data_IF_074490867353
#
_entry.id   IF_074490867353
#
_cell.length_a   1.000
_cell.length_b   1.000
_cell.length_c   1.000
_cell.angle_alpha   90.00
_cell.angle_beta   90.00
_cell.angle_gamma   90.00
#
_symmetry.space_group_name_H-M   'P 1'
#
loop_
_entity.id
_entity.type
_entity.pdbx_description
1 polymer ?
#
# COMPACT_ATOMS: atom_id res chain seq x y z
N UNK A 1 -20.62 39.43 31.77
CA UNK A 1 -21.70 38.68 30.48
C UNK A 1 -21.03 38.37 29.03
N UNK A 2 -20.36 39.07 28.63
CA UNK A 2 -19.64 39.35 26.90
C UNK A 2 -19.11 37.83 27.20
N UNK A 3 -18.20 37.05 27.82
CA UNK A 3 -17.74 36.17 27.47
C UNK A 3 -18.57 34.64 26.96
N UNK A 4 -19.91 34.78 26.91
CA UNK A 4 -21.09 33.86 26.38
C UNK A 4 -21.33 33.99 24.99
N UNK A 5 -21.23 35.06 24.71
CA UNK A 5 -21.91 35.89 23.29
C UNK A 5 -20.63 35.50 22.15
N UNK A 6 -19.49 35.47 22.26
CA UNK A 6 -18.45 34.78 21.49
C UNK A 6 -18.31 33.75 21.12
N UNK A 7 -18.44 32.25 21.72
CA UNK A 7 -18.83 31.24 21.46
C UNK A 7 -20.34 30.70 21.37
N UNK A 8 -21.25 31.62 20.78
CA UNK A 8 -22.92 31.53 20.42
C UNK A 8 -22.34 32.06 18.72
N UNK A 9 -21.84 33.23 18.67
CA UNK A 9 -21.31 34.11 17.58
C UNK A 9 -20.48 32.77 16.64
N UNK A 10 -19.22 31.90 17.10
CA UNK A 10 -19.02 31.22 16.11
C UNK A 10 -19.40 29.94 16.04
N UNK A 11 -20.10 29.62 16.59
CA UNK A 11 -21.16 28.38 16.61
C UNK A 11 -21.63 28.68 15.41
N UNK A 12 -22.70 30.22 15.53
CA UNK A 12 -23.84 30.36 14.51
C UNK A 12 -23.00 30.40 13.25
N UNK A 13 -22.25 31.27 12.97
CA UNK A 13 -20.87 31.66 11.82
C UNK A 13 -20.38 30.46 11.14
N UNK A 14 -20.05 29.64 11.79
CA UNK A 14 -19.44 28.10 11.23
C UNK A 14 -20.52 27.29 11.10
N UNK A 15 -21.85 27.16 11.33
CA UNK A 15 -22.37 26.16 11.38
C UNK A 15 -23.63 26.84 9.34
N UNK A 16 -23.10 28.04 9.87
CA UNK A 16 -24.04 28.67 8.27
C UNK A 16 -22.81 28.59 7.10
N UNK A 17 -21.85 28.68 7.45
CA UNK A 17 -20.56 28.59 6.51
C UNK A 17 -20.34 27.39 6.28
N UNK A 18 -20.78 26.17 7.10
CA UNK A 18 -20.44 24.70 6.37
C UNK A 18 -21.94 24.15 5.68
N UNK A 19 -23.15 24.84 6.33
CA UNK A 19 -24.41 24.29 4.87
C UNK A 19 -24.51 25.28 4.08
N UNK A 20 -23.40 26.77 3.84
CA UNK A 20 -23.70 27.26 2.84
C UNK A 20 -22.56 26.47 1.71
N UNK A 21 -21.55 25.95 1.70
CA UNK A 21 -20.44 25.01 1.56
C UNK A 21 -21.19 24.01 0.98
N UNK A 22 -21.75 23.48 1.81
CA UNK A 22 -21.95 22.03 1.50
C UNK A 22 -23.28 21.96 0.41
N UNK A 23 -24.37 22.99 0.25
CA UNK A 23 -24.91 23.19 -0.68
C UNK A 23 -24.56 23.98 -1.72
N UNK A 24 -23.71 24.51 -1.74
CA UNK A 24 -22.72 25.46 -3.26
C UNK A 24 -21.80 23.70 -3.86
N UNK A 25 -21.42 23.05 -2.96
CA UNK A 25 -20.71 22.21 -3.62
C UNK A 25 -21.33 20.52 -3.55
N UNK A 26 -22.77 20.63 -3.58
CA UNK A 26 -22.82 19.79 -4.06
C UNK A 26 -22.66 19.37 -5.30
N UNK A 27 -22.26 17.75 -5.89
CA UNK A 27 -22.29 17.32 -7.19
C UNK A 27 -23.93 17.56 -7.91
N UNK A 28 -23.79 17.71 -8.81
CA UNK A 28 -25.20 17.08 -9.41
C UNK A 28 -25.51 15.47 -9.52
N UNK A 29 -26.79 15.35 -9.46
CA UNK A 29 -27.47 13.71 -9.15
C UNK A 29 -26.66 13.33 -10.40
N UNK A 30 -26.03 12.04 -10.62
CA UNK A 30 -25.72 11.01 -11.48
C UNK A 30 -27.06 10.91 -12.04
N UNK A 31 -26.62 10.56 -13.40
CA UNK A 31 -27.86 10.40 -14.70
C UNK A 31 -28.53 9.12 -14.29
N UNK A 32 -30.04 9.15 -14.01
CA UNK A 32 -30.78 7.62 -14.10
C UNK A 32 -30.39 6.48 -14.83
N UNK A 33 -29.62 5.22 -14.17
CA UNK A 33 -29.25 4.25 -14.79
C UNK A 33 -30.35 3.75 -15.57
N UNK A 34 -30.20 3.53 -16.51
CA UNK A 34 -30.58 2.98 -17.26
C UNK A 34 -30.66 1.07 -17.30
N UNK A 35 -31.66 0.89 -16.40
CA UNK A 35 -31.62 -0.63 -15.66
C UNK A 35 -31.75 -1.40 -17.29
N UNK A 36 -30.35 -1.88 -18.06
CA UNK A 36 -30.73 -3.20 -19.22
C UNK A 36 -31.33 -4.24 -17.87
N UNK A 37 -32.59 -4.81 -18.62
CA UNK A 37 -32.88 -5.93 -18.28
C UNK A 37 -32.71 -7.14 -19.05
N UNK A 38 -31.94 -7.88 -18.22
CA UNK A 38 -31.87 -9.61 -18.49
C UNK A 38 -30.79 -10.27 -17.57
N UNK A 39 -31.51 -10.61 -16.03
CA UNK A 39 -31.12 -11.62 -15.79
C UNK A 39 -31.25 -13.02 -16.24
N UNK A 40 -30.59 -14.29 -15.07
CA UNK A 40 -30.77 -14.72 -14.06
C UNK A 40 -29.40 -14.89 -13.67
N UNK A 41 -28.85 -15.74 -12.19
CA UNK A 41 -29.87 -15.33 -10.69
C UNK A 41 -28.83 -16.19 -10.00
N UNK A 42 -28.18 -15.93 -8.72
CA UNK A 42 -28.34 -16.20 -7.80
C UNK A 42 -27.43 -15.47 -6.54
N UNK A 43 -28.42 -14.28 -5.67
CA UNK A 43 -28.58 -14.64 -4.40
C UNK A 43 -27.45 -14.84 -3.56
N UNK A 44 -27.11 -13.52 -2.88
CA UNK A 44 -26.46 -13.45 -1.24
C UNK A 44 -25.44 -13.32 -0.96
N UNK A 45 -25.54 -11.86 -0.58
CA UNK A 45 -25.24 -11.37 0.67
C UNK A 45 -23.49 -10.73 1.42
N UNK A 46 -23.81 -9.41 1.27
CA UNK A 46 -22.65 -8.97 2.28
C UNK A 46 -21.18 -8.16 1.99
N UNK A 47 -21.14 -7.18 2.41
CA UNK A 47 -20.46 -6.11 2.68
C UNK A 47 -20.01 -5.01 1.77
N UNK A 48 -20.60 -3.86 1.77
CA UNK A 48 -19.33 -2.70 1.26
C UNK A 48 -18.22 -3.08 2.05
N UNK A 49 -17.06 -2.68 0.69
CA UNK A 49 -15.59 -1.81 1.14
C UNK A 49 -15.94 -0.72 -0.05
N UNK A 50 -15.76 0.01 0.72
CA UNK A 50 -15.52 1.49 -0.32
C UNK A 50 -14.80 1.03 -1.22
N UNK A 51 -14.77 0.99 -2.15
CA UNK A 51 -13.74 1.28 -3.30
C UNK A 51 -13.98 2.49 -3.16
N UNK A 52 -12.56 3.07 -3.02
CA UNK A 52 -12.09 4.44 -3.55
C UNK A 52 -12.20 4.28 -5.20
N UNK A 53 -12.58 5.94 -5.18
CA UNK A 53 -12.76 5.82 -7.18
C UNK A 53 -11.26 6.27 -7.46
N UNK A 54 -10.99 4.70 -8.34
CA UNK A 54 -9.75 5.22 -9.36
C UNK A 54 -10.01 6.51 -10.11
N UNK A 55 -9.08 7.67 -9.51
CA UNK A 55 -8.85 8.36 -10.49
C UNK A 55 -7.63 7.89 -11.56
N UNK A 56 -8.58 7.86 -12.00
CA UNK A 56 -8.24 7.41 -13.76
C UNK A 56 -7.28 9.04 -14.22
N UNK A 57 -6.05 8.61 -13.12
CA UNK A 57 -4.77 9.61 -13.95
C UNK A 57 -4.42 9.14 -15.60
N UNK A 58 -4.80 9.86 -16.02
CA UNK A 58 -4.32 9.74 -17.67
C UNK A 58 -2.81 9.56 -17.49
N UNK A 59 -2.29 8.65 -17.23
CA UNK A 59 -0.60 7.78 -17.06
C UNK A 59 -0.55 7.96 -18.69
N UNK A 60 0.88 8.96 -18.78
CA UNK A 60 1.43 9.26 -19.90
C UNK A 60 2.25 7.30 -20.07
N UNK A 61 1.54 6.75 -20.89
CA UNK A 61 1.44 5.24 -20.88
C UNK A 61 3.15 4.69 -21.53
N UNK A 62 4.18 5.73 -21.01
CA UNK A 62 5.42 5.32 -21.29
C UNK A 62 6.12 4.87 -19.41
N UNK A 63 5.52 5.81 -18.52
CA UNK A 63 5.50 5.71 -17.65
C UNK A 63 5.87 4.28 -16.33
N UNK A 64 6.55 3.90 -16.23
CA UNK A 64 6.53 2.85 -15.17
C UNK A 64 5.23 2.89 -14.02
N UNK A 65 5.16 1.69 -13.91
CA UNK A 65 3.66 1.93 -12.40
C UNK A 65 4.49 1.62 -11.79
N UNK A 66 3.53 1.49 -10.20
CA UNK A 66 3.96 1.08 -8.75
C UNK A 66 3.28 0.30 -8.33
N UNK A 67 3.21 -1.16 -8.14
CA UNK A 67 3.02 -1.27 -6.80
C UNK A 67 2.88 -1.55 -5.18
N UNK A 68 2.44 -1.07 -4.46
CA UNK A 68 2.08 -1.06 -3.54
C UNK A 68 2.35 -2.36 -2.74
N UNK A 69 2.68 -3.08 -1.77
CA UNK A 69 2.53 -4.03 -0.87
C UNK A 69 1.75 -3.83 0.17
N UNK A 70 0.29 -3.94 0.46
CA UNK A 70 -0.70 -3.18 0.96
C UNK A 70 -0.40 -3.65 2.90
N UNK A 71 0.20 -5.04 2.89
CA UNK A 71 1.13 -5.01 4.21
C UNK A 71 2.24 -5.29 4.50
N UNK A 72 2.59 -4.85 5.25
CA UNK A 72 4.07 -5.17 6.16
C UNK A 72 4.89 -6.36 6.28
N UNK A 73 5.85 -5.96 5.95
CA UNK A 73 6.80 -7.50 6.02
C UNK A 73 7.56 -7.88 7.57
N UNK A 74 7.56 -8.70 8.45
CA UNK A 74 8.20 -8.67 10.06
C UNK A 74 8.72 -10.02 9.58
N UNK A 75 9.99 -10.14 10.41
CA UNK A 75 11.36 -11.07 10.11
C UNK A 75 11.70 -10.87 11.53
N UNK A 76 11.93 -11.76 12.21
CA UNK A 76 12.81 -12.32 13.56
C UNK A 76 14.26 -12.54 13.22
N UNK A 77 15.18 -11.83 13.61
CA UNK A 77 16.34 -11.91 13.35
C UNK A 77 17.01 -12.71 14.52
N UNK A 78 17.76 -13.82 14.67
CA UNK A 78 17.62 -14.91 15.47
C UNK A 78 19.59 -15.23 15.87
N UNK A 79 19.77 -15.09 16.89
CA UNK A 79 21.23 -15.06 17.16
C UNK A 79 21.06 -16.42 18.77
N UNK A 80 21.96 -17.12 18.39
CA UNK A 80 22.13 -18.31 19.66
C UNK A 80 20.64 -18.92 19.99
N UNK A 81 20.06 -19.21 19.28
CA UNK A 81 18.55 -19.75 19.18
C UNK A 81 17.85 -19.01 19.91
N UNK A 82 18.13 -17.69 19.86
CA UNK A 82 17.05 -16.60 20.62
C UNK A 82 16.71 -15.57 19.62
N UNK A 83 15.63 -15.14 19.67
CA UNK A 83 15.23 -13.73 19.03
C UNK A 83 15.70 -12.74 19.65
N UNK A 84 16.47 -11.55 19.12
CA UNK A 84 17.08 -10.89 19.27
C UNK A 84 16.92 -9.31 19.05
N UNK A 85 15.84 -9.78 17.63
CA UNK A 85 15.42 -7.97 17.23
C UNK A 85 14.43 -8.83 16.41
N UNK A 86 13.19 -8.05 15.72
CA UNK A 86 12.27 -8.03 15.15
C UNK A 86 12.56 -6.74 13.51
N UNK A 87 12.48 -6.78 12.80
CA UNK A 87 12.63 -5.96 11.51
C UNK A 87 11.32 -6.21 10.83
N UNK A 88 10.63 -5.05 10.27
CA UNK A 88 9.72 -4.84 9.57
C UNK A 88 9.79 -3.75 9.01
N UNK A 89 8.98 -3.81 7.72
CA UNK A 89 9.57 -3.45 6.10
C UNK A 89 8.37 -3.03 5.17
N UNK A 90 8.35 -2.61 4.38
CA UNK A 90 7.32 -2.04 3.61
C UNK A 90 7.78 -1.93 2.71
N UNK A 91 7.56 -2.43 1.13
CA UNK A 91 8.21 -2.37 -0.18
C UNK A 91 6.77 -1.97 -1.52
N UNK A 92 7.56 -1.30 -2.43
CA UNK A 92 6.80 -1.32 -3.34
C UNK A 92 7.57 -1.64 -4.53
N UNK A 93 6.74 -2.66 -5.53
CA UNK A 93 7.60 -3.17 -7.10
C UNK A 93 7.41 -1.91 -7.90
N UNK A 94 8.09 -1.98 -8.93
CA UNK A 94 7.74 -0.91 -9.92
C UNK A 94 8.17 -2.10 -11.19
N UNK A 95 7.28 -1.39 -12.16
CA UNK A 95 6.76 -2.34 -13.01
C UNK A 95 6.67 -1.67 -14.53
N UNK A 96 6.84 -2.20 -15.36
CA UNK A 96 6.40 -1.78 -16.79
C UNK A 96 4.93 -1.20 -16.65
N UNK A 97 4.50 -0.52 -17.62
CA UNK A 97 3.38 0.15 -17.56
C UNK A 97 2.38 -0.87 -18.27
N UNK A 98 0.87 -1.22 -17.49
CA UNK A 98 0.22 -2.17 -17.86
C UNK A 98 0.11 -4.08 -17.35
N UNK A 99 1.54 -4.10 -16.06
CA UNK A 99 1.44 -5.09 -15.68
C UNK A 99 1.20 -4.96 -14.25
N UNK A 100 0.26 -3.79 -13.69
CA UNK A 100 -0.17 -4.07 -12.29
C UNK A 100 -0.90 -5.06 -11.85
N UNK A 101 -1.44 -5.68 -12.48
CA UNK A 101 -3.02 -6.48 -12.46
C UNK A 101 -1.67 -7.38 -12.22
N UNK A 102 -1.02 -8.47 -12.89
CA UNK A 102 -0.04 -9.71 -13.11
C UNK A 102 0.61 -9.59 -11.50
N UNK A 103 0.84 -8.48 -11.25
CA UNK A 103 1.80 -8.49 -9.23
C UNK A 103 0.84 -8.96 -8.76
N UNK A 104 -0.40 -7.72 -8.39
CA UNK A 104 -1.49 -8.20 -7.88
C UNK A 104 -1.95 -9.67 -7.75
N UNK A 105 -1.78 -10.35 -8.78
CA UNK A 105 -2.61 -11.60 -9.19
C UNK A 105 -1.70 -12.75 -8.02
N UNK A 106 -0.27 -12.50 -8.67
CA UNK A 106 0.97 -13.41 -7.77
C UNK A 106 1.08 -12.50 -6.44
N UNK A 107 1.11 -11.74 -6.22
CA UNK A 107 1.16 -10.95 -4.69
C UNK A 107 1.33 -12.25 -4.09
N UNK A 108 0.17 -13.26 -3.53
CA UNK A 108 0.52 -13.91 -2.30
C UNK A 108 1.81 -14.87 -2.29
N UNK A 109 2.07 -15.14 -3.72
CA UNK A 109 3.52 -15.79 -4.24
C UNK A 109 4.51 -15.32 -3.86
N UNK A 110 4.48 -13.32 -4.75
CA UNK A 110 6.06 -13.02 -4.29
C UNK A 110 6.26 -12.65 -2.84
N UNK A 111 4.92 -12.43 -1.87
CA UNK A 111 4.82 -11.76 -0.45
C UNK A 111 5.86 -13.38 0.71
N UNK A 112 5.26 -14.82 -0.36
CA UNK A 112 5.97 -16.02 0.85
C UNK A 112 7.78 -15.89 0.22
N UNK A 113 7.80 -15.75 -1.14
CA UNK A 113 9.24 -15.76 -1.77
C UNK A 113 9.87 -14.63 -0.81
N UNK A 114 9.48 -13.38 -1.03
CA UNK A 114 9.85 -12.18 -0.41
C UNK A 114 10.91 -12.88 1.23
N UNK A 115 9.50 -12.93 1.58
CA UNK A 115 9.59 -13.52 3.01
C UNK A 115 10.95 -14.17 2.74
N UNK A 116 10.84 -15.01 2.22
CA UNK A 116 12.14 -16.19 2.43
C UNK A 116 13.35 -15.45 2.32
N UNK A 117 13.23 -14.65 1.26
CA UNK A 117 14.69 -13.64 1.17
C UNK A 117 15.05 -12.87 2.26
N UNK A 118 14.10 -12.04 3.05
CA UNK A 118 14.60 -11.44 3.94
C UNK A 118 14.85 -12.03 5.33
N UNK A 119 14.35 -13.54 5.39
CA UNK A 119 14.78 -14.93 6.17
C UNK A 119 16.17 -14.84 6.13
N UNK A 120 16.56 -15.20 5.10
CA UNK A 120 17.86 -15.49 4.26
C UNK A 120 19.13 -14.33 5.02
N UNK A 121 18.74 -13.14 4.47
CA UNK A 121 19.36 -12.34 4.57
C UNK A 121 19.29 -11.89 6.05
N UNK A 122 18.53 -11.94 7.36
CA UNK A 122 18.78 -12.27 8.41
C UNK A 122 19.42 -12.75 8.76
N UNK A 123 19.56 -14.30 8.33
CA UNK A 123 20.39 -15.18 9.13
C UNK A 123 21.88 -15.10 8.46
N UNK A 124 22.10 -14.60 7.43
CA UNK A 124 23.57 -14.08 7.33
C UNK A 124 24.16 -13.03 8.13
N UNK A 125 23.18 -12.45 8.76
CA UNK A 125 23.39 -11.36 9.42
C UNK A 125 23.22 -10.06 8.96
N UNK A 126 22.74 -10.00 7.95
CA UNK A 126 22.13 -8.62 7.10
C UNK A 126 21.53 -7.60 7.37
N UNK A 127 20.79 -8.13 8.80
CA UNK A 127 20.11 -6.56 9.83
C UNK A 127 20.74 -6.73 11.20
N UNK A 128 22.06 -7.20 11.25
CA UNK A 128 23.19 -7.45 11.99
C UNK A 128 23.81 -5.59 12.09
N UNK A 129 24.12 -5.16 13.25
CA UNK A 129 25.23 -4.30 13.49
C UNK A 129 24.29 -2.68 12.42
N UNK A 130 25.50 -2.27 11.73
CA UNK A 130 24.99 -1.13 11.02
C UNK A 130 23.61 -1.45 9.81
N UNK A 131 22.46 -2.22 9.69
CA UNK A 131 21.64 -2.80 8.86
C UNK A 131 21.81 -2.00 7.92
N UNK A 132 21.32 -0.36 8.19
CA UNK A 132 20.90 0.46 7.15
C UNK A 132 22.17 0.32 6.03
N UNK A 133 23.28 0.03 6.12
CA UNK A 133 24.61 0.13 5.30
C UNK A 133 24.05 -0.10 4.03
N UNK A 134 24.71 0.56 3.06
CA UNK A 134 24.47 0.41 1.45
C UNK A 134 25.29 -0.66 1.17
N UNK A 135 25.54 -1.69 1.21
CA UNK A 135 26.05 -2.90 0.60
C UNK A 135 25.48 -3.62 1.42
N UNK A 136 24.53 -3.85 2.39
CA UNK A 136 23.58 -4.61 3.05
C UNK A 136 22.43 -4.48 2.79
N UNK A 137 22.11 -2.87 2.15
CA UNK A 137 20.71 -2.78 1.76
C UNK A 137 20.55 -3.20 0.30
N UNK A 138 21.95 -3.06 -0.70
CA UNK A 138 22.20 -3.23 -2.05
C UNK A 138 22.02 -5.01 -1.91
N UNK A 139 22.51 -5.42 -1.10
CA UNK A 139 22.50 -6.90 -1.32
C UNK A 139 20.83 -7.67 -1.14
N UNK A 140 20.32 -7.14 -0.40
CA UNK A 140 18.81 -7.18 0.06
C UNK A 140 18.08 -6.62 -0.65
N UNK A 141 18.01 -4.97 -1.62
CA UNK A 141 17.59 -5.36 -3.02
C UNK A 141 17.85 -6.66 -3.86
N UNK A 142 18.94 -6.61 -4.42
CA UNK A 142 18.85 -7.56 -5.38
C UNK A 142 18.47 -8.67 -5.19
N UNK A 143 18.60 -9.24 -4.55
CA UNK A 143 17.82 -10.23 -4.33
C UNK A 143 16.52 -10.91 -3.94
N UNK A 144 15.74 -9.69 -3.51
CA UNK A 144 14.14 -9.16 -3.95
C UNK A 144 14.02 -9.16 -5.10
N UNK A 145 14.68 -8.38 -5.66
CA UNK A 145 14.65 -8.24 -7.51
C UNK A 145 14.54 -9.10 -8.40
N UNK A 146 16.27 -10.37 -8.00
CA UNK A 146 16.44 -11.24 -8.74
C UNK A 146 14.46 -12.58 -8.38
N UNK A 147 14.46 -12.38 -7.31
CA UNK A 147 13.16 -13.39 -6.99
C UNK A 147 11.78 -13.10 -7.66
N UNK A 148 11.87 -11.87 -7.82
CA UNK A 148 10.63 -11.20 -8.31
C UNK A 148 10.71 -11.53 -9.46
N UNK A 149 11.77 -11.18 -10.52
CA UNK A 149 11.93 -11.53 -11.61
C UNK A 149 11.58 -13.34 -12.22
N UNK A 150 12.56 -13.82 -11.27
CA UNK A 150 11.86 -15.56 -11.40
C UNK A 150 10.70 -15.62 -11.12
N UNK A 151 9.98 -14.72 -10.51
CA UNK A 151 8.45 -15.11 -10.37
C UNK A 151 7.50 -14.65 -11.60
N UNK A 152 8.03 -13.04 -11.96
CA UNK A 152 6.95 -12.84 -12.93
C UNK A 152 7.76 -12.47 -13.63
N UNK A 153 9.03 -12.58 -14.16
CA UNK A 153 9.61 -11.68 -15.50
C UNK A 153 9.96 -10.77 -15.49
N UNK A 154 10.16 -10.12 -17.22
CA UNK A 154 10.58 -9.05 -17.04
C UNK A 154 10.43 -7.60 -17.41
N UNK A 155 9.12 -7.68 -17.04
CA UNK A 155 8.18 -6.50 -16.27
C UNK A 155 8.31 -6.34 -15.16
N UNK A 156 9.22 -5.86 -14.31
CA UNK A 156 9.75 -6.11 -12.76
C UNK A 156 10.79 -5.47 -13.16
N UNK A 157 11.15 -3.92 -13.07
CA UNK A 157 12.04 -2.85 -13.08
C UNK A 157 12.72 -3.01 -11.85
N UNK A 158 12.48 -2.76 -10.52
CA UNK A 158 12.87 -2.64 -9.41
C UNK A 158 11.98 -2.90 -8.24
N UNK A 159 12.53 -3.06 -6.93
CA UNK A 159 12.10 -3.37 -5.66
C UNK A 159 12.81 -2.20 -4.97
N UNK A 160 11.04 -1.56 -4.06
CA UNK A 160 11.46 -0.21 -3.46
C UNK A 160 10.99 -0.19 -1.91
N UNK A 161 12.11 -0.32 -0.80
CA UNK A 161 12.10 -0.43 0.17
C UNK A 161 11.68 1.02 0.65
N UNK A 162 10.93 1.27 1.01
CA UNK A 162 9.39 2.43 1.84
C UNK A 162 10.36 2.60 2.87
N UNK A 163 9.81 1.51 3.82
CA UNK A 163 10.20 1.94 5.43
C UNK A 163 11.01 0.40 5.92
N UNK A 164 12.24 0.70 6.47
CA UNK A 164 12.69 -0.35 7.38
C UNK A 164 12.99 0.20 8.83
N UNK A 165 12.22 -0.58 9.90
CA UNK A 165 12.51 -0.40 11.71
C UNK A 165 12.94 -1.62 11.89
N UNK A 166 13.85 -1.69 13.26
CA UNK A 166 14.38 -2.47 13.61
C UNK A 166 14.07 -2.44 14.91
N UNK A 167 13.17 -3.78 15.70
CA UNK A 167 13.03 -3.17 17.21
C UNK A 167 14.20 -4.33 18.14
N UNK A 168 15.24 -4.15 18.60
CA UNK A 168 15.37 -4.55 19.26
C UNK A 168 15.12 -5.56 20.80
N UNK A 169 15.03 -6.69 21.17
CA UNK A 169 14.01 -7.73 22.33
C UNK A 169 15.07 -7.34 23.59
#
# INVERSE_FOLDING_TARGET
MLGKLLPVLLALVGTGIGIGAGVALRPPPPPPMEIHPCGPGNDMMAEETEAEPAEEEVTDSTQNEFVRFSNQFVVSVVEDDKIVALVVMSLNVEVLPGNTEEVFRQQPKLRDAFLQVMFNHANIGGFNGAFTDTNKMTLLRNALLETARRQLGEPIVAIHIQDLVRQDL
#
